data_IF_482842965645
#
_entry.id   IF_482842965645
#
_cell.length_a   1.000
_cell.length_b   1.000
_cell.length_c   1.000
_cell.angle_alpha   90.00
_cell.angle_beta   90.00
_cell.angle_gamma   90.00
#
_symmetry.space_group_name_H-M   'P 1'
#
loop_
_entity.id
_entity.type
_entity.pdbx_description
1 polymer ?
#
# COMPACT_ATOMS: atom_id res chain seq x y z
N UNK A 1 -22.09 26.90 -9.75
CA UNK A 1 -22.32 26.61 -9.05
C UNK A 1 -22.63 24.71 -8.99
N UNK A 2 -22.46 24.27 -9.91
CA UNK A 2 -22.14 22.83 -10.48
C UNK A 2 -20.75 22.48 -9.81
N UNK A 3 -19.99 23.37 -10.54
CA UNK A 3 -18.14 23.52 -10.12
C UNK A 3 -18.09 23.39 -8.91
N UNK A 4 -18.69 23.85 -8.08
CA UNK A 4 -18.41 23.71 -6.70
C UNK A 4 -18.86 22.26 -5.85
N UNK A 5 -19.55 21.58 -6.10
CA UNK A 5 -20.10 21.12 -5.50
C UNK A 5 -19.45 19.31 -6.71
N UNK A 6 -18.84 19.21 -7.27
CA UNK A 6 -17.77 18.42 -8.42
C UNK A 6 -16.45 18.71 -7.66
N UNK A 7 -15.82 19.87 -7.72
CA UNK A 7 -14.78 19.74 -6.82
C UNK A 7 -14.69 19.64 -5.12
N UNK A 8 -15.86 19.52 -4.39
CA UNK A 8 -15.43 19.11 -3.28
C UNK A 8 -15.16 17.74 -3.10
N UNK A 9 -15.67 16.77 -4.15
CA UNK A 9 -15.30 15.42 -4.29
C UNK A 9 -13.81 15.01 -4.82
N UNK A 10 -13.62 16.15 -5.55
CA UNK A 10 -12.02 15.69 -6.08
C UNK A 10 -10.91 15.42 -5.10
N UNK A 11 -10.10 14.60 -5.41
CA UNK A 11 -9.26 14.17 -4.90
C UNK A 11 -8.21 15.46 -4.92
N UNK A 12 -7.23 15.27 -3.94
CA UNK A 12 -6.45 16.69 -3.73
C UNK A 12 -5.15 16.31 -4.15
N UNK A 13 -4.40 17.20 -5.06
CA UNK A 13 -2.96 17.19 -5.50
C UNK A 13 -1.65 17.14 -4.29
N UNK A 14 -1.07 16.13 -4.19
CA UNK A 14 -0.27 16.02 -3.05
C UNK A 14 0.65 17.39 -2.73
N UNK A 15 1.10 17.23 -1.39
CA UNK A 15 1.94 18.22 -0.99
C UNK A 15 3.12 18.25 -0.35
N UNK A 16 4.07 17.43 -1.18
CA UNK A 16 5.46 17.50 -0.90
C UNK A 16 6.53 18.05 0.20
N UNK A 17 5.84 19.52 0.12
CA UNK A 17 6.29 20.61 1.60
C UNK A 17 5.45 19.96 2.86
N UNK A 18 4.33 19.72 2.51
CA UNK A 18 3.48 19.55 3.89
C UNK A 18 4.22 17.96 4.49
N UNK A 19 3.96 17.04 3.75
CA UNK A 19 4.72 15.68 3.82
C UNK A 19 5.98 15.80 4.32
N UNK A 20 7.15 16.57 3.74
CA UNK A 20 8.53 17.00 4.40
C UNK A 20 8.65 17.54 6.00
N UNK A 21 7.44 18.08 6.56
CA UNK A 21 7.23 18.56 7.42
C UNK A 21 6.90 17.61 8.39
N UNK A 22 5.79 16.84 8.25
CA UNK A 22 5.37 15.79 8.60
C UNK A 22 6.69 14.63 9.27
N UNK A 23 7.09 14.31 7.76
CA UNK A 23 8.44 13.59 8.26
C UNK A 23 9.36 14.11 9.05
N UNK A 24 9.38 15.16 9.15
CA UNK A 24 10.14 15.84 10.00
C UNK A 24 9.61 15.57 11.62
N UNK A 25 8.75 16.00 11.75
CA UNK A 25 8.08 15.85 12.99
C UNK A 25 8.55 14.39 13.66
N UNK A 26 7.60 13.64 12.80
CA UNK A 26 7.90 12.05 13.35
C UNK A 26 9.24 11.38 13.31
N UNK A 27 10.16 12.34 12.76
CA UNK A 27 11.52 11.90 12.90
C UNK A 27 12.08 12.39 14.40
N UNK A 28 11.08 13.15 15.23
CA UNK A 28 11.91 13.92 16.34
C UNK A 28 11.67 12.58 17.25
N UNK A 29 12.69 12.23 18.26
CA UNK A 29 12.28 11.29 19.08
C UNK A 29 11.32 11.60 19.98
N UNK A 30 11.53 12.86 21.00
CA UNK A 30 10.47 12.93 22.13
C UNK A 30 9.03 12.96 21.38
N UNK A 31 8.49 13.74 20.12
CA UNK A 31 7.71 13.67 19.73
C UNK A 31 6.85 12.43 19.29
N UNK A 32 7.48 11.25 18.47
CA UNK A 32 7.68 9.93 18.26
C UNK A 32 7.29 8.69 19.23
N UNK A 33 7.88 9.19 20.53
CA UNK A 33 7.72 8.61 21.75
C UNK A 33 5.74 8.90 22.40
N UNK A 34 5.59 9.96 22.02
CA UNK A 34 4.09 10.25 22.78
C UNK A 34 2.83 9.67 21.65
N UNK A 35 3.32 9.35 20.42
CA UNK A 35 2.27 8.44 19.41
C UNK A 35 2.05 7.22 19.80
N UNK A 36 0.94 6.95 19.59
CA UNK A 36 0.24 5.16 20.15
C UNK A 36 -0.08 4.70 19.16
N UNK A 37 -0.84 5.46 18.37
CA UNK A 37 -1.21 4.91 16.89
C UNK A 37 -1.29 6.02 15.97
N UNK A 38 -0.90 5.80 14.96
CA UNK A 38 -0.91 7.09 13.82
C UNK A 38 -1.40 5.94 12.45
N UNK A 39 -2.53 7.08 11.84
CA UNK A 39 -2.56 6.92 10.91
C UNK A 39 -3.03 7.85 9.37
N UNK A 40 -2.65 7.44 8.19
CA UNK A 40 -2.65 8.76 7.10
C UNK A 40 -4.38 9.34 6.80
N UNK A 41 -4.55 10.12 5.53
CA UNK A 41 -5.51 10.41 5.11
C UNK A 41 -5.87 9.87 4.07
N UNK A 42 -6.52 9.05 3.87
CA UNK A 42 -6.20 8.18 2.29
C UNK A 42 -7.88 8.44 1.94
N UNK A 43 -8.52 7.77 1.14
CA UNK A 43 -9.91 7.29 0.98
C UNK A 43 -10.56 6.83 2.06
N UNK A 44 -12.43 7.21 2.50
CA UNK A 44 -12.49 7.24 3.58
C UNK A 44 -12.80 8.56 4.75
N UNK A 45 -11.42 9.26 4.28
CA UNK A 45 -10.99 10.50 4.85
C UNK A 45 -11.34 10.57 6.64
N UNK A 46 -11.92 11.25 6.79
CA UNK A 46 -12.03 11.02 8.75
C UNK A 46 -12.55 9.80 9.30
N UNK A 47 -13.42 9.43 8.30
CA UNK A 47 -14.30 8.36 9.07
C UNK A 47 -13.08 6.73 9.41
N UNK A 48 -12.00 6.95 8.08
CA UNK A 48 -11.08 5.84 7.94
C UNK A 48 -10.00 6.26 8.81
N UNK A 49 -9.54 7.29 8.34
CA UNK A 49 -7.69 7.94 8.97
C UNK A 49 -8.15 8.23 10.51
N UNK A 50 -9.71 8.46 11.46
CA UNK A 50 -9.26 8.42 12.64
C UNK A 50 -9.96 7.47 12.98
N UNK A 51 -11.22 6.84 12.45
CA UNK A 51 -12.54 5.65 12.87
C UNK A 51 -11.72 4.01 13.10
N UNK A 52 -10.56 4.28 12.57
CA UNK A 52 -9.76 2.90 12.65
C UNK A 52 -8.84 2.77 13.86
N UNK A 53 -8.52 4.12 14.30
CA UNK A 53 -7.73 4.81 15.30
C UNK A 53 -7.75 3.42 16.89
N UNK A 54 -9.14 3.79 16.74
CA UNK A 54 -9.28 3.11 18.35
C UNK A 54 -10.98 2.45 18.64
N UNK A 55 -11.43 1.55 19.39
CA UNK A 55 -11.95 0.96 19.16
C UNK A 55 -13.41 1.87 19.95
N UNK A 56 -13.36 2.47 20.59
CA UNK A 56 -14.13 3.68 20.92
C UNK A 56 -13.61 5.20 20.27
N UNK A 57 -14.69 5.58 19.91
CA UNK A 57 -13.87 7.20 19.50
C UNK A 57 -15.35 8.35 19.28
N UNK A 58 -15.07 9.44 19.94
CA UNK A 58 -16.08 10.36 19.29
C UNK A 58 -15.11 11.58 18.79
N UNK A 59 -15.73 11.87 17.65
CA UNK A 59 -15.29 12.98 16.68
C UNK A 59 -16.07 14.14 16.35
N UNK A 60 -15.33 15.36 16.65
CA UNK A 60 -15.86 16.68 16.77
C UNK A 60 -15.57 16.67 14.87
N UNK A 61 -16.41 16.84 13.87
CA UNK A 61 -16.54 17.12 12.54
C UNK A 61 -16.10 19.21 12.69
N UNK A 62 -16.71 19.60 13.45
CA UNK A 62 -16.53 20.95 13.43
C UNK A 62 -15.55 21.50 13.57
N UNK A 63 -14.56 20.63 14.20
CA UNK A 63 -12.81 20.68 15.00
C UNK A 63 -12.20 20.83 13.97
N UNK A 64 -12.32 19.94 12.42
CA UNK A 64 -11.58 19.32 11.08
C UNK A 64 -11.40 20.21 10.63
N UNK A 65 -9.98 20.50 9.92
CA UNK A 65 -9.54 21.98 9.16
C UNK A 65 -9.97 21.02 7.67
N UNK A 66 -10.37 22.39 7.06
CA UNK A 66 -11.00 22.19 5.85
C UNK A 66 -10.32 23.18 5.00
N UNK A 67 -10.37 22.98 4.04
CA UNK A 67 -9.54 23.57 2.65
C UNK A 67 -10.69 24.34 1.87
N UNK A 68 -12.03 24.08 1.79
CA UNK A 68 -13.29 24.83 1.24
C UNK A 68 -14.13 24.62 2.30
N UNK A 69 -15.10 25.90 1.81
CA UNK A 69 -16.23 25.44 3.00
C UNK A 69 -17.68 24.98 1.87
N UNK A 70 -18.49 24.81 2.58
CA UNK A 70 -19.52 24.24 2.32
C UNK A 70 -19.75 23.04 1.93
N UNK A 71 -18.96 21.77 2.90
CA UNK A 71 -19.34 20.79 2.47
C UNK A 71 -20.08 20.27 3.98
N UNK A 72 -21.04 19.36 3.76
CA UNK A 72 -22.05 18.59 4.88
C UNK A 72 -21.55 18.00 5.61
N UNK A 73 -21.82 17.28 6.56
CA UNK A 73 -21.49 16.64 7.84
C UNK A 73 -20.93 15.16 6.98
N UNK A 74 -21.32 14.60 6.36
CA UNK A 74 -21.04 12.98 5.19
C UNK A 74 -20.33 13.81 4.83
N UNK A 75 -19.79 14.53 3.48
CA UNK A 75 -19.20 15.06 2.83
C UNK A 75 -17.40 15.08 3.77
N UNK A 76 -17.75 16.08 4.68
CA UNK A 76 -16.82 15.84 5.84
C UNK A 76 -16.24 14.49 6.25
N UNK A 77 -16.63 13.69 6.83
CA UNK A 77 -16.17 12.62 7.29
C UNK A 77 -16.02 11.29 6.24
N UNK A 78 -16.14 11.82 5.26
CA UNK A 78 -15.88 10.48 4.10
C UNK A 78 -14.87 11.43 2.59
N UNK A 79 -14.68 12.77 2.90
CA UNK A 79 -13.44 13.01 1.82
C UNK A 79 -12.00 12.92 2.21
N UNK A 80 -11.50 12.43 1.05
CA UNK A 80 -10.37 12.47 1.43
C UNK A 80 -9.46 14.10 1.13
N UNK A 81 -8.48 13.91 2.32
CA UNK A 81 -7.52 15.20 2.52
C UNK A 81 -5.95 14.79 2.81
N UNK A 82 -5.06 14.35 1.49
CA UNK A 82 -4.08 14.13 1.50
C UNK A 82 -3.37 15.18 2.25
N UNK A 83 -1.68 14.64 2.79
CA UNK A 83 -1.19 15.00 3.73
C UNK A 83 -1.61 15.70 4.99
N UNK A 84 -1.84 14.43 5.43
CA UNK A 84 -2.49 14.88 6.85
C UNK A 84 -2.66 13.79 7.54
N UNK A 85 -2.06 13.59 9.08
CA UNK A 85 -1.88 12.72 9.51
C UNK A 85 -2.93 12.40 10.88
N UNK A 86 -3.31 11.53 11.70
CA UNK A 86 -4.13 11.33 12.38
C UNK A 86 -3.05 10.49 13.30
N UNK A 87 -3.56 11.16 14.73
CA UNK A 87 -2.74 10.36 15.69
C UNK A 87 -3.27 10.64 17.27
N UNK A 88 -2.97 8.91 17.81
CA UNK A 88 -3.14 9.37 19.23
C UNK A 88 -2.46 9.65 20.32
N UNK A 89 -2.32 10.29 21.18
CA UNK A 89 -1.58 10.93 21.85
C UNK A 89 -2.39 10.60 23.66
N UNK A 90 -1.38 10.47 24.68
CA UNK A 90 -2.11 10.88 25.85
C UNK A 90 -2.53 12.09 25.88
N UNK A 91 -3.51 12.09 26.90
CA UNK A 91 -3.80 14.03 27.23
C UNK A 91 -2.78 14.56 27.70
N UNK A 92 -2.05 14.15 28.42
CA UNK A 92 -0.54 15.22 29.12
C UNK A 92 0.48 15.53 27.85
N UNK A 93 -0.02 14.77 27.13
CA UNK A 93 0.91 14.76 25.71
C UNK A 93 0.52 15.93 24.83
N UNK A 94 -1.02 16.36 24.60
CA UNK A 94 -1.18 16.83 23.73
C UNK A 94 -0.78 18.07 23.45
N UNK A 95 -0.61 19.22 24.54
CA UNK A 95 0.17 20.46 24.14
C UNK A 95 1.65 20.54 23.68
N UNK A 96 2.28 19.41 24.55
CA UNK A 96 3.66 19.19 23.98
C UNK A 96 3.86 18.87 22.12
N UNK A 97 2.92 18.04 22.11
CA UNK A 97 2.72 17.67 20.38
C UNK A 97 2.23 18.91 19.96
N UNK A 98 1.05 19.47 19.91
CA UNK A 98 1.13 20.57 19.61
C UNK A 98 2.13 21.42 19.38
N UNK A 99 2.67 22.11 19.93
CA UNK A 99 3.49 22.74 20.48
C UNK A 99 5.08 22.21 19.22
N UNK A 100 5.22 21.05 19.52
CA UNK A 100 6.34 20.56 18.25
C UNK A 100 5.86 20.38 16.97
N UNK A 101 4.49 20.37 16.97
CA UNK A 101 4.43 20.38 15.56
C UNK A 101 3.99 22.27 14.79
N UNK A 102 3.84 22.77 15.65
CA UNK A 102 3.88 24.52 15.34
C UNK A 102 5.50 24.70 14.71
N UNK A 103 6.37 24.22 15.67
CA UNK A 103 7.84 24.28 15.22
C UNK A 103 7.79 23.51 13.70
N UNK A 104 7.71 23.25 13.55
CA UNK A 104 7.32 22.36 12.08
C UNK A 104 6.41 23.50 11.05
N UNK A 105 5.95 24.23 11.44
CA UNK A 105 4.53 24.79 11.13
C UNK A 105 3.60 23.72 10.32
N UNK A 106 3.65 23.21 11.19
CA UNK A 106 2.19 22.26 11.27
C UNK A 106 0.92 22.62 12.15
N UNK A 107 -0.47 22.74 11.36
CA UNK A 107 -1.29 22.75 12.31
C UNK A 107 -1.97 21.38 12.76
N UNK A 108 -1.72 21.43 14.20
CA UNK A 108 -2.27 20.53 14.71
C UNK A 108 -3.13 20.61 15.52
N UNK A 109 -4.36 19.69 15.55
CA UNK A 109 -5.62 20.57 16.51
C UNK A 109 -6.22 18.63 16.56
N UNK A 110 -7.08 18.73 17.97
CA UNK A 110 -7.72 17.96 18.43
C UNK A 110 -9.32 17.26 18.10
N UNK A 111 -9.41 16.89 17.53
CA UNK A 111 -10.57 16.68 16.79
C UNK A 111 -11.25 15.50 17.48
N UNK A 112 -10.77 14.48 18.40
CA UNK A 112 -11.18 13.42 18.95
C UNK A 112 -11.39 13.44 19.72
N UNK A 113 -11.74 12.37 20.52
CA UNK A 113 -11.39 11.50 22.17
C UNK A 113 -11.67 10.10 22.35
N UNK A 114 -10.55 9.34 22.30
CA UNK A 114 -10.98 8.27 22.92
C UNK A 114 -11.67 7.61 23.94
N UNK A 115 -12.85 6.41 23.83
CA UNK A 115 -13.73 5.99 24.39
C UNK A 115 -13.62 4.60 25.05
N UNK A 116 -14.26 4.44 26.02
CA UNK A 116 -14.62 3.10 26.24
C UNK A 116 -15.85 2.42 26.02
N UNK A 117 -16.71 3.02 25.09
CA UNK A 117 -17.86 2.58 24.58
C UNK A 117 -17.91 1.67 23.73
N UNK A 118 -16.71 1.57 23.03
CA UNK A 118 -16.72 0.91 21.49
C UNK A 118 -17.59 0.72 20.77
N UNK A 119 -17.64 2.33 20.27
CA UNK A 119 -19.04 2.82 19.21
C UNK A 119 -17.81 3.84 18.72
N UNK A 120 -18.41 3.89 17.40
CA UNK A 120 -17.79 5.28 16.44
C UNK A 120 -18.91 6.20 16.41
N UNK A 121 -18.41 7.23 17.29
CA UNK A 121 -19.49 8.54 17.06
C UNK A 121 -19.26 9.63 16.07
N UNK A 122 -19.85 10.50 15.57
CA UNK A 122 -19.34 11.07 14.96
C UNK A 122 -20.38 12.63 15.28
N UNK A 123 -20.08 13.68 15.73
CA UNK A 123 -20.97 15.22 15.56
C UNK A 123 -20.97 16.27 14.55
N UNK A 124 -21.30 16.83 14.50
CA UNK A 124 -21.65 17.93 13.34
C UNK A 124 -22.64 18.49 13.64
N UNK A 125 -22.30 20.37 14.22
CA UNK A 125 -23.26 21.03 14.43
C UNK A 125 -24.05 20.87 15.66
N UNK A 126 -23.62 20.04 16.55
CA UNK A 126 -24.16 19.59 17.61
C UNK A 126 -24.83 18.42 17.46
N UNK A 127 -25.05 18.03 16.36
CA UNK A 127 -25.81 16.74 16.30
C UNK A 127 -25.05 15.31 15.63
N UNK A 128 -25.23 14.36 16.47
CA UNK A 128 -24.89 13.19 16.03
C UNK A 128 -25.69 12.35 14.86
N UNK A 129 -24.61 12.69 13.62
CA UNK A 129 -24.25 12.09 12.59
C UNK A 129 -24.06 10.28 12.24
N UNK A 130 -23.39 10.34 13.17
CA UNK A 130 -23.05 8.27 13.08
C UNK A 130 -23.23 8.32 14.96
N UNK A 131 -23.25 7.02 14.83
CA UNK A 131 -23.33 6.07 16.03
C UNK A 131 -23.39 5.05 15.97
N UNK A 132 -22.24 4.11 15.48
CA UNK A 132 -22.23 2.38 15.05
C UNK A 132 -21.32 1.83 16.08
N UNK A 133 -21.43 0.97 16.34
CA UNK A 133 -20.46 -0.05 17.27
C UNK A 133 -19.50 -0.55 16.69
N UNK A 134 -18.74 -0.42 17.39
CA UNK A 134 -16.97 -1.25 16.78
C UNK A 134 -17.82 -2.86 16.13
N UNK A 135 -18.50 -3.46 16.96
CA UNK A 135 -18.20 -4.96 16.29
C UNK A 135 -19.34 -5.22 14.97
N UNK A 136 -20.32 -4.06 14.70
CA UNK A 136 -20.83 -4.31 13.19
C UNK A 136 -19.66 -3.42 12.24
N UNK A 137 -19.09 -2.29 12.51
CA UNK A 137 -17.66 -1.98 11.86
C UNK A 137 -16.60 -3.52 11.04
N UNK A 138 -16.20 -3.72 12.18
CA UNK A 138 -15.54 -4.95 11.93
C UNK A 138 -16.36 -6.24 11.11
N UNK A 139 -17.35 -6.32 11.69
CA UNK A 139 -17.78 -7.51 10.86
C UNK A 139 -18.81 -7.29 9.57
N UNK A 140 -18.94 -6.01 9.17
CA UNK A 140 -19.96 -5.80 8.53
C UNK A 140 -21.31 -5.69 8.79
N UNK A 141 -21.77 -6.42 10.05
CA UNK A 141 -22.93 -6.65 10.31
C UNK A 141 -23.13 -8.19 10.06
N UNK A 142 -22.00 -8.88 9.40
CA UNK A 142 -22.45 -10.20 9.40
C UNK A 142 -21.27 -11.28 9.47
N UNK A 143 -21.05 -11.88 10.12
CA UNK A 143 -20.07 -13.26 10.75
C UNK A 143 -20.36 -13.97 9.32
N UNK A 144 -18.72 -14.54 8.34
CA UNK A 144 -18.90 -15.51 7.30
C UNK A 144 -18.01 -16.75 8.04
N UNK A 145 -18.39 -17.73 8.19
CA UNK A 145 -17.68 -18.58 7.79
C UNK A 145 -17.35 -19.73 6.62
N UNK A 146 -16.24 -19.90 6.28
CA UNK A 146 -15.88 -20.68 5.15
C UNK A 146 -15.80 -21.74 5.17
N UNK A 147 -15.57 -22.70 4.66
CA UNK A 147 -14.91 -24.20 4.46
C UNK A 147 -14.26 -23.97 3.19
N UNK A 148 -12.67 -24.05 2.97
CA UNK A 148 -12.25 -24.22 1.42
C UNK A 148 -11.34 -25.57 1.19
N UNK A 149 -11.68 -26.41 0.43
CA UNK A 149 -10.90 -27.80 0.20
C UNK A 149 -10.12 -27.15 -1.32
N UNK A 150 -8.52 -27.42 -0.96
CA UNK A 150 -7.76 -27.56 -2.24
C UNK A 150 -7.54 -28.94 -2.44
N UNK A 151 -8.49 -29.03 -3.76
CA UNK A 151 -8.08 -30.52 -4.30
C UNK A 151 -6.94 -29.93 -5.51
N UNK A 152 -6.32 -31.78 -5.28
CA UNK A 152 -5.04 -31.87 -6.56
C UNK A 152 -5.92 -31.58 -8.14
N UNK A 153 -5.02 -30.72 -8.59
CA UNK A 153 -5.02 -30.44 -10.26
C UNK A 153 -5.79 -31.53 -10.70
N UNK A 154 -6.79 -31.30 -11.27
CA UNK A 154 -7.40 -32.34 -12.41
C UNK A 154 -7.08 -33.04 -13.51
N UNK A 155 -5.83 -31.98 -13.71
CA UNK A 155 -5.22 -32.55 -15.22
C UNK A 155 -3.65 -32.28 -14.89
N UNK A 156 -3.06 -32.95 -13.97
CA UNK A 156 -1.18 -33.18 -13.49
C UNK A 156 -0.68 -32.68 -15.07
N UNK A 157 -0.77 -33.71 -15.91
CA UNK A 157 0.22 -33.42 -17.02
C UNK A 157 0.09 -32.21 -17.79
N UNK A 158 -1.01 -31.37 -17.83
CA UNK A 158 -0.73 -29.41 -18.40
C UNK A 158 -0.18 -28.70 -17.18
N UNK A 159 0.39 -29.25 -16.02
CA UNK A 159 1.29 -28.37 -15.02
C UNK A 159 2.42 -27.32 -15.87
N UNK A 160 1.96 -26.07 -15.83
CA UNK A 160 2.79 -24.99 -16.02
C UNK A 160 4.46 -25.13 -16.13
N UNK A 161 4.42 -26.00 -15.04
CA UNK A 161 6.33 -25.98 -14.08
C UNK A 161 6.85 -27.16 -15.11
N UNK A 162 6.20 -27.80 -15.48
CA UNK A 162 6.44 -28.81 -17.22
C UNK A 162 6.27 -28.55 -18.46
N UNK A 163 5.45 -27.69 -18.81
CA UNK A 163 5.27 -28.10 -20.24
C UNK A 163 5.61 -25.74 -20.20
N UNK A 164 5.98 -25.71 -21.52
CA UNK A 164 6.59 -24.32 -21.96
C UNK A 164 5.17 -24.08 -22.36
N UNK A 165 5.25 -22.76 -22.70
CA UNK A 165 3.66 -21.87 -22.76
C UNK A 165 3.35 -22.21 -24.55
N UNK A 166 1.90 -22.07 -24.51
CA UNK A 166 1.76 -22.80 -25.83
C UNK A 166 1.95 -21.90 -27.12
N UNK A 167 2.10 -20.74 -27.17
CA UNK A 167 3.24 -19.92 -28.11
C UNK A 167 4.63 -20.36 -28.18
N UNK A 168 5.39 -20.88 -27.02
CA UNK A 168 6.67 -21.30 -27.86
C UNK A 168 6.58 -22.55 -27.76
N UNK A 169 5.50 -23.45 -27.39
CA UNK A 169 5.77 -24.47 -28.07
C UNK A 169 5.46 -25.04 -29.26
N UNK A 170 4.21 -24.18 -30.02
CA UNK A 170 4.27 -23.78 -31.67
C UNK A 170 5.34 -23.74 -32.10
N UNK A 171 6.05 -22.96 -32.00
CA UNK A 171 7.64 -22.28 -32.22
C UNK A 171 8.39 -23.63 -32.34
N UNK A 172 8.48 -24.26 -31.12
CA UNK A 172 9.53 -25.66 -31.21
C UNK A 172 9.08 -26.46 -31.90
N UNK A 173 7.43 -26.70 -32.23
CA UNK A 173 6.75 -28.06 -32.72
C UNK A 173 7.04 -27.72 -34.18
N UNK A 174 7.06 -26.79 -34.85
CA UNK A 174 7.48 -26.39 -35.78
C UNK A 174 8.54 -26.54 -36.78
N UNK A 175 9.54 -27.91 -36.47
CA UNK A 175 10.83 -27.76 -37.16
C UNK A 175 10.78 -27.89 -38.76
N UNK A 176 11.80 -26.22 -39.04
CA UNK A 176 11.94 -25.65 -40.26
C UNK A 176 13.03 -27.20 -40.82
N UNK A 177 13.09 -28.39 -41.50
CA UNK A 177 14.03 -29.33 -42.10
C UNK A 177 15.14 -28.61 -42.54
N UNK A 178 15.41 -28.08 -41.96
CA UNK A 178 16.99 -27.71 -42.20
C UNK A 178 18.23 -27.26 -41.11
N UNK A 179 19.03 -28.55 -41.26
CA UNK A 179 20.38 -28.01 -40.40
C UNK A 179 20.97 -26.42 -39.63
N UNK A 180 20.70 -25.70 -40.44
CA UNK A 180 21.12 -24.29 -40.43
C UNK A 180 19.99 -23.92 -39.85
N UNK A 181 18.47 -24.26 -39.09
CA UNK A 181 17.19 -23.50 -38.93
C UNK A 181 17.39 -24.01 -37.72
N UNK A 182 17.67 -24.41 -36.55
CA UNK A 182 18.09 -24.87 -35.38
C UNK A 182 17.47 -23.89 -34.24
N UNK A 183 18.89 -22.96 -35.08
CA UNK A 183 19.21 -21.89 -34.36
C UNK A 183 17.69 -20.83 -34.46
N UNK A 184 17.23 -21.17 -35.53
CA UNK A 184 16.15 -19.84 -35.75
C UNK A 184 14.50 -20.30 -35.15
N UNK A 185 14.28 -21.49 -34.65
CA UNK A 185 13.45 -21.96 -34.21
C UNK A 185 13.89 -21.80 -32.42
N UNK A 186 15.01 -22.01 -31.62
CA UNK A 186 15.07 -21.38 -30.71
C UNK A 186 15.05 -20.03 -30.68
N UNK A 187 15.52 -18.88 -31.71
CA UNK A 187 15.11 -17.76 -31.53
C UNK A 187 13.97 -17.38 -31.43
N UNK A 188 13.05 -17.96 -32.36
CA UNK A 188 11.72 -17.45 -32.37
C UNK A 188 11.02 -17.77 -31.14
N UNK A 189 11.17 -19.28 -30.55
CA UNK A 189 10.53 -19.61 -29.50
C UNK A 189 11.18 -18.67 -28.07
N UNK A 190 12.15 -18.20 -28.08
CA UNK A 190 12.70 -17.47 -27.18
C UNK A 190 11.82 -16.05 -27.63
N UNK A 191 11.64 -15.08 -28.98
CA UNK A 191 11.22 -13.91 -28.78
C UNK A 191 9.71 -14.54 -28.36
N UNK A 192 8.95 -15.41 -28.79
CA UNK A 192 7.45 -15.75 -28.23
C UNK A 192 8.02 -15.79 -26.61
N UNK A 193 8.76 -16.39 -26.26
CA UNK A 193 8.52 -16.68 -24.65
C UNK A 193 8.64 -14.94 -23.70
N UNK A 194 9.88 -13.85 -24.42
CA UNK A 194 9.88 -12.64 -24.22
C UNK A 194 8.60 -11.83 -24.49
N UNK A 195 7.65 -12.17 -25.56
CA UNK A 195 6.84 -11.31 -25.81
C UNK A 195 5.17 -11.58 -24.67
N UNK A 196 5.42 -12.49 -23.85
CA UNK A 196 4.34 -13.39 -23.05
C UNK A 196 4.52 -12.15 -21.98
N UNK A 197 3.04 -11.77 -21.31
CA UNK A 197 2.76 -10.51 -20.74
C UNK A 197 3.57 -10.82 -19.25
N UNK A 198 3.77 -12.22 -18.99
CA UNK A 198 4.56 -12.46 -17.98
C UNK A 198 5.97 -12.46 -17.78
N UNK A 199 6.89 -12.31 -18.93
CA UNK A 199 8.06 -12.16 -18.90
C UNK A 199 8.80 -11.06 -19.93
N UNK A 200 7.85 -9.96 -20.42
CA UNK A 200 8.22 -8.93 -21.09
C UNK A 200 8.32 -8.02 -20.51
N UNK A 201 8.95 -7.30 -20.62
CA UNK A 201 9.72 -5.98 -19.86
C UNK A 201 8.77 -4.63 -18.74
N UNK A 202 8.52 -4.83 -17.99
CA UNK A 202 7.42 -4.28 -17.42
C UNK A 202 8.20 -2.47 -16.73
N UNK A 203 9.17 -2.09 -17.12
CA UNK A 203 9.98 -1.05 -17.05
C UNK A 203 8.95 0.47 -16.98
N UNK A 204 8.28 0.46 -18.25
CA UNK A 204 7.25 1.21 -18.15
C UNK A 204 6.24 1.54 -17.37
N UNK A 205 5.72 0.32 -15.92
CA UNK A 205 5.32 0.32 -15.15
C UNK A 205 5.70 1.15 -14.32
N UNK A 206 6.91 -0.14 -13.63
CA UNK A 206 7.35 0.30 -12.60
C UNK A 206 8.45 1.76 -12.56
N UNK A 207 8.28 2.41 -13.64
CA UNK A 207 9.19 3.92 -13.82
C UNK A 207 7.81 4.84 -13.62
N UNK A 208 6.41 4.48 -13.85
CA UNK A 208 5.65 5.42 -13.05
C UNK A 208 5.08 5.26 -11.74
N UNK A 209 5.59 4.82 -11.11
CA UNK A 209 5.10 4.34 -9.59
C UNK A 209 6.48 4.50 -8.37
N UNK A 210 6.44 5.06 -7.39
CA UNK A 210 7.24 5.56 -6.31
C UNK A 210 8.25 3.86 -5.89
N UNK A 211 8.84 4.05 -6.64
CA UNK A 211 10.06 2.80 -6.52
C UNK A 211 11.04 2.94 -5.50
N UNK A 212 11.33 3.99 -4.59
CA UNK A 212 12.37 4.10 -3.67
C UNK A 212 10.84 4.90 -2.45
N UNK A 213 11.58 4.22 -1.47
CA UNK A 213 11.33 4.59 -0.05
C UNK A 213 11.90 5.71 0.53
N UNK A 214 12.11 6.70 0.05
CA UNK A 214 12.17 8.22 0.52
C UNK A 214 14.08 7.82 0.58
N UNK A 215 14.95 8.16 1.45
CA UNK A 215 16.57 8.71 0.84
C UNK A 215 17.32 7.11 1.62
N UNK A 216 16.55 6.26 2.44
CA UNK A 216 16.60 4.87 3.34
C UNK A 216 17.08 3.89 1.88
N UNK A 217 16.21 3.62 0.54
CA UNK A 217 16.10 2.76 -0.45
C UNK A 217 17.78 2.62 -0.99
N UNK A 218 18.02 0.89 -0.52
CA UNK A 218 19.13 0.57 -1.02
C UNK A 218 19.16 0.02 -2.37
N UNK A 219 18.18 -0.76 -2.30
CA UNK A 219 17.62 -1.68 -3.62
C UNK A 219 16.34 -1.42 -4.18
N UNK A 220 15.82 -1.26 -5.71
CA UNK A 220 14.79 -1.41 -5.82
C UNK A 220 15.00 -1.49 -7.04
N UNK A 221 13.98 -1.61 -7.85
CA UNK A 221 13.97 -2.21 -9.59
C UNK A 221 13.98 -0.41 -10.19
N UNK A 222 14.90 -1.27 -11.14
CA UNK A 222 15.56 -0.51 -12.25
C UNK A 222 17.04 0.78 -11.39
N UNK A 223 16.64 0.89 -10.21
CA UNK A 223 18.11 1.21 -9.69
C UNK A 223 19.40 1.05 -10.16
N UNK A 224 20.25 1.30 -9.01
CA UNK A 224 21.73 1.29 -9.28
C UNK A 224 22.51 2.27 -11.15
N UNK A 225 23.98 1.80 -11.07
CA UNK A 225 24.63 2.76 -11.82
C UNK A 225 24.24 2.43 -13.11
N UNK A 226 23.79 1.21 -13.82
CA UNK A 226 22.93 1.27 -14.80
C UNK A 226 21.69 1.32 -15.62
N UNK A 227 20.13 0.79 -13.82
CA UNK A 227 19.48 0.96 -14.29
C UNK A 227 18.41 0.17 -15.08
N UNK A 228 19.45 -0.75 -15.43
CA UNK A 228 18.77 -1.88 -16.58
C UNK A 228 17.91 -3.01 -15.46
N UNK A 229 18.16 -3.39 -14.28
CA UNK A 229 17.77 -4.55 -13.77
C UNK A 229 16.41 -4.40 -13.24
N UNK A 230 15.21 -5.29 -13.42
CA UNK A 230 14.32 -5.37 -12.83
C UNK A 230 14.34 -5.43 -11.54
N UNK A 231 14.84 -5.20 -11.00
CA UNK A 231 15.01 -5.96 -9.15
C UNK A 231 13.52 -6.56 -8.41
N UNK A 232 13.09 -7.66 -8.64
CA UNK A 232 11.85 -8.33 -7.64
C UNK A 232 12.03 -8.25 -6.41
N UNK A 233 12.68 -7.63 -5.56
CA UNK A 233 12.68 -7.34 -4.13
C UNK A 233 13.30 -5.82 -3.77
N UNK A 234 13.31 -5.40 -2.48
CA UNK A 234 13.47 -4.23 -2.11
C UNK A 234 14.44 -4.22 -0.34
N UNK A 235 15.28 -3.52 -0.60
CA UNK A 235 16.47 -3.53 0.42
C UNK A 235 16.43 -1.93 0.78
N UNK A 236 15.66 -1.62 2.30
CA UNK A 236 15.66 -0.35 3.17
C UNK A 236 16.85 -0.16 4.15
N UNK A 237 17.65 0.69 4.18
CA UNK A 237 17.96 1.00 5.80
C UNK A 237 17.04 1.45 6.59
N UNK A 238 16.96 0.24 7.48
CA UNK A 238 16.06 0.81 8.81
C UNK A 238 16.26 2.52 9.33
N UNK A 239 15.07 3.34 9.19
CA UNK A 239 14.89 4.76 9.68
C UNK A 239 15.65 4.65 11.09
N UNK A 240 16.84 5.69 11.10
CA UNK A 240 17.06 6.57 12.79
C UNK A 240 16.98 7.67 12.59
N UNK A 241 17.31 8.08 14.15
CA UNK A 241 17.13 9.76 14.57
C UNK A 241 18.39 9.93 13.64
N UNK A 242 18.32 11.68 13.37
CA UNK A 242 19.49 11.88 12.95
C UNK A 242 20.43 13.05 14.56
N UNK A 243 21.60 12.49 14.35
CA UNK A 243 22.61 11.98 13.40
C UNK A 243 23.18 10.97 13.17
N UNK A 244 22.66 9.48 13.54
CA UNK A 244 22.57 8.59 13.90
C UNK A 244 22.42 8.06 12.34
N UNK A 245 23.50 6.73 12.20
CA UNK A 245 23.49 5.89 10.90
C UNK A 245 23.22 4.67 10.80
N UNK A 246 23.23 3.75 10.08
CA UNK A 246 22.94 2.62 10.04
C UNK A 246 23.30 1.97 8.99
N UNK A 247 23.87 0.48 9.26
CA UNK A 247 24.25 -0.54 8.25
C UNK A 247 22.86 -1.34 8.27
N UNK A 248 22.14 -1.57 9.01
CA UNK A 248 21.17 -2.40 9.19
C UNK A 248 20.34 -1.86 8.01
N UNK A 249 19.90 -3.21 7.61
CA UNK A 249 18.60 -3.38 6.44
C UNK A 249 17.30 -4.33 6.39
N UNK A 250 16.04 -3.53 5.84
CA UNK A 250 14.96 -4.30 5.93
C UNK A 250 15.09 -4.94 4.60
N UNK A 251 14.40 -5.77 4.20
CA UNK A 251 14.99 -6.84 3.20
C UNK A 251 13.10 -7.74 2.84
N UNK A 252 12.89 -7.44 1.80
CA UNK A 252 10.96 -7.88 1.28
C UNK A 252 11.62 -8.13 -0.25
N UNK A 253 10.72 -9.38 -0.39
CA UNK A 253 10.61 -9.59 -1.76
C UNK A 253 9.13 -10.41 -1.67
N UNK A 254 8.54 -10.77 -2.98
CA UNK A 254 7.58 -11.49 -3.08
C UNK A 254 7.41 -12.66 -4.32
N UNK A 255 6.51 -13.90 -4.38
CA UNK A 255 6.69 -14.40 -5.18
C UNK A 255 5.21 -15.01 -5.86
N UNK A 256 4.95 -14.78 -7.15
CA UNK A 256 3.77 -14.71 -7.55
C UNK A 256 3.91 -15.52 -9.02
N UNK A 257 3.17 -16.15 -9.21
CA UNK A 257 2.80 -17.07 -10.97
C UNK A 257 1.44 -17.24 -10.96
N UNK A 258 0.62 -16.22 -11.77
CA UNK A 258 -0.85 -16.44 -12.08
C UNK A 258 -0.91 -18.07 -12.40
N UNK A 259 0.03 -18.15 -13.55
CA UNK A 259 -0.22 -19.72 -14.23
C UNK A 259 -0.19 -20.89 -13.76
N UNK A 260 0.73 -20.72 -12.70
CA UNK A 260 0.84 -21.80 -11.72
C UNK A 260 -0.63 -21.90 -10.36
N UNK A 261 -0.93 -20.74 -10.43
CA UNK A 261 -1.92 -20.39 -9.18
C UNK A 261 -3.30 -21.20 -9.91
N UNK A 262 -3.27 -20.61 -11.40
CA UNK A 262 -4.92 -21.15 -11.76
C UNK A 262 -4.85 -22.73 -12.15
N UNK A 263 -3.31 -22.90 -11.87
CA UNK A 263 -3.93 -24.83 -12.22
C UNK A 263 -3.71 -25.76 -10.71
N UNK A 264 -3.41 -24.97 -10.21
CA UNK A 264 -3.56 -25.49 -8.34
C UNK A 264 -3.05 -24.56 -7.53
N UNK A 265 -3.84 -24.15 -6.84
CA UNK A 265 -3.54 -23.25 -5.88
C UNK A 265 -2.62 -23.17 -4.57
N UNK A 266 -2.33 -24.69 -4.70
CA UNK A 266 -1.57 -25.16 -3.76
C UNK A 266 -0.24 -25.19 -3.97
N UNK A 267 0.26 -25.43 -5.03
CA UNK A 267 1.29 -25.38 -6.28
C UNK A 267 1.49 -23.97 -6.13
N UNK A 268 0.63 -22.93 -6.74
CA UNK A 268 1.09 -21.57 -6.69
C UNK A 268 1.42 -20.98 -5.14
N UNK A 269 1.03 -21.04 -4.64
CA UNK A 269 1.12 -20.69 -3.06
C UNK A 269 2.78 -21.29 -2.92
N UNK A 270 2.73 -22.68 -2.70
CA UNK A 270 4.52 -22.92 -2.87
C UNK A 270 5.53 -22.57 -3.59
N UNK A 271 4.86 -22.10 -4.82
CA UNK A 271 6.02 -21.46 -5.61
C UNK A 271 6.13 -20.51 -5.21
N UNK A 272 4.92 -19.19 -5.00
CA UNK A 272 5.00 -18.11 -4.69
C UNK A 272 5.95 -18.19 -3.71
N UNK A 273 5.91 -18.25 -2.33
CA UNK A 273 7.17 -18.55 -1.16
C UNK A 273 8.47 -19.23 -1.32
N UNK A 274 8.80 -20.14 -2.24
CA UNK A 274 9.97 -20.56 -2.77
C UNK A 274 10.85 -19.32 -3.87
N UNK A 275 9.51 -18.75 -4.54
CA UNK A 275 10.45 -17.55 -5.10
C UNK A 275 10.71 -16.76 -4.39
N UNK A 276 9.62 -16.03 -3.09
CA UNK A 276 9.96 -15.06 -2.36
C UNK A 276 11.57 -15.06 -1.94
N UNK A 277 11.56 -16.14 -0.87
CA UNK A 277 12.67 -16.70 -0.70
C UNK A 277 14.08 -16.94 -1.33
N UNK A 278 13.97 -17.10 -2.30
CA UNK A 278 15.07 -17.21 -3.42
C UNK A 278 15.78 -15.76 -3.60
N UNK A 279 14.10 -15.01 -4.05
CA UNK A 279 14.93 -13.24 -4.07
C UNK A 279 15.76 -13.04 -2.82
N UNK A 280 15.22 -13.47 -1.91
CA UNK A 280 15.54 -12.53 -0.65
C UNK A 280 17.09 -13.76 0.08
N UNK A 281 17.50 -14.53 -0.62
CA UNK A 281 18.95 -15.29 -0.28
C UNK A 281 19.90 -14.84 -1.27
N UNK A 282 19.45 -14.32 -2.38
CA UNK A 282 20.17 -14.06 -3.69
C UNK A 282 20.88 -12.67 -3.69
#
# INVERSE_FOLDING_TARGET
VKSVTTAAAEVQKGNAVEERKIQRLFRNKEVSLMIRRCNDFGAGGVSVAIGELAPGLEIDLDKVPKKYEGLNGTELAISESQERTAVVVRKSDVERFIAAAEQENLNAVVVAEVTDTNRLVMKWRGNTIVNISREFLDAAGAHHEAVATIENPSEPAKSPLLNPLETVAKELENPVKCEKCVDRNLKNAWLANLNDLACCSQRGLGERFDGSIGASTVLFPYGGKYQNTPEAGMSAKIPVVSPRETSTVSLMAYGFDPRVGKWSAWHGAKTAVLSSLAKITC
#
